data_IF_597221920663
#
_entry.id   IF_597221920663
#
_cell.length_a   1.000
_cell.length_b   1.000
_cell.length_c   1.000
_cell.angle_alpha   90.00
_cell.angle_beta   90.00
_cell.angle_gamma   90.00
#
_symmetry.space_group_name_H-M   'P 1'
#
loop_
_entity.id
_entity.type
_entity.pdbx_description
1 polymer ?
#
# COMPACT_ATOMS: atom_id res chain seq x y z
N UNK A 1 -22.35 8.34 19.34
CA UNK A 1 -20.65 8.58 18.64
C UNK A 1 -20.82 7.01 18.00
N UNK A 2 -19.92 7.16 16.83
CA UNK A 2 -19.62 5.80 16.17
C UNK A 2 -18.15 4.84 16.89
N UNK A 3 -18.78 3.40 17.39
CA UNK A 3 -18.10 3.13 17.84
C UNK A 3 -16.56 2.93 16.73
N UNK A 4 -15.21 2.97 17.41
CA UNK A 4 -14.23 3.33 16.97
C UNK A 4 -13.62 2.00 16.35
N UNK A 5 -14.23 1.09 16.42
CA UNK A 5 -14.09 -0.91 16.14
C UNK A 5 -15.15 -0.68 14.37
N UNK A 6 -16.25 0.57 14.37
CA UNK A 6 -16.44 0.45 13.28
C UNK A 6 -16.11 1.18 11.95
N UNK A 7 -14.96 1.76 12.23
CA UNK A 7 -14.02 2.83 10.98
C UNK A 7 -13.26 1.61 10.46
N UNK A 8 -12.70 0.58 10.60
CA UNK A 8 -12.40 -0.94 10.07
C UNK A 8 -13.14 -1.88 9.24
N UNK A 9 -12.35 -2.06 8.67
CA UNK A 9 -13.45 -2.93 7.43
C UNK A 9 -12.53 -4.41 7.15
N UNK A 10 -13.34 -5.43 6.37
CA UNK A 10 -12.64 -6.59 6.37
C UNK A 10 -12.31 -6.69 5.22
N UNK A 11 -12.48 -5.77 4.00
CA UNK A 11 -11.63 -5.62 2.83
C UNK A 11 -11.80 -4.19 2.40
N UNK A 12 -11.00 -3.87 1.40
CA UNK A 12 -10.54 -3.04 0.06
C UNK A 12 -12.46 -2.24 0.04
N UNK A 13 -12.81 -3.40 -0.90
CA UNK A 13 -14.27 -2.84 -1.15
C UNK A 13 -15.50 -2.69 -0.39
N UNK A 14 -14.89 -2.72 1.38
CA UNK A 14 -16.07 -2.24 2.03
C UNK A 14 -15.54 -0.73 2.64
N UNK A 15 -14.00 -0.50 3.00
CA UNK A 15 -13.23 0.59 3.41
C UNK A 15 -13.18 1.65 2.70
N UNK A 16 -13.32 1.57 0.93
CA UNK A 16 -13.22 2.64 0.17
C UNK A 16 -14.51 3.52 0.18
N UNK A 17 -15.65 2.56 0.08
CA UNK A 17 -16.56 3.42 0.24
C UNK A 17 -17.07 4.07 1.88
N UNK A 18 -16.71 3.91 3.03
CA UNK A 18 -16.13 4.04 4.04
C UNK A 18 -15.72 5.33 4.32
N UNK A 19 -14.08 5.36 3.92
CA UNK A 19 -13.46 6.42 3.44
C UNK A 19 -14.40 7.93 2.93
N UNK A 20 -14.69 7.46 1.74
CA UNK A 20 -15.39 8.50 0.66
C UNK A 20 -16.32 9.32 1.69
N UNK A 21 -17.32 8.27 2.12
CA UNK A 21 -18.04 9.29 2.95
C UNK A 21 -17.65 9.69 4.23
N UNK A 22 -16.88 9.32 4.69
CA UNK A 22 -16.24 10.21 5.67
C UNK A 22 -15.59 11.42 5.69
N UNK A 23 -14.89 11.25 4.28
CA UNK A 23 -14.53 12.17 3.75
C UNK A 23 -15.43 13.49 3.36
N UNK A 24 -16.49 13.54 2.78
CA UNK A 24 -17.49 14.17 2.09
C UNK A 24 -18.08 14.32 3.45
N UNK A 25 -18.56 13.99 4.42
CA UNK A 25 -19.66 14.59 5.62
C UNK A 25 -18.28 15.13 6.26
N UNK A 26 -16.82 14.78 5.98
CA UNK A 26 -16.07 16.16 6.80
C UNK A 26 -15.86 17.71 6.03
N UNK A 27 -16.30 17.31 4.75
CA UNK A 27 -15.90 18.27 3.76
C UNK A 27 -14.77 18.84 3.08
N UNK A 28 -14.63 17.41 2.94
CA UNK A 28 -13.06 17.27 2.28
C UNK A 28 -12.78 17.33 0.60
N UNK A 29 -12.74 17.60 -0.40
CA UNK A 29 -12.56 17.58 -1.82
C UNK A 29 -11.70 16.48 -2.12
N UNK A 30 -12.47 15.58 -2.47
CA UNK A 30 -12.22 14.33 -2.83
C UNK A 30 -11.86 14.06 -4.68
N UNK A 31 -10.52 13.00 -4.77
CA UNK A 31 -10.19 12.87 -6.23
C UNK A 31 -10.13 11.54 -5.94
N UNK A 32 -10.38 10.42 -7.51
CA UNK A 32 -10.33 9.13 -7.64
C UNK A 32 -9.41 8.99 -8.66
N UNK A 33 -8.42 8.11 -8.84
CA UNK A 33 -7.61 7.75 -9.70
C UNK A 33 -7.69 6.16 -10.02
N UNK A 34 -8.30 5.71 -10.93
CA UNK A 34 -8.57 4.18 -11.45
C UNK A 34 -7.30 3.93 -11.44
N UNK A 35 -7.01 2.30 -10.89
CA UNK A 35 -6.28 1.31 -11.70
C UNK A 35 -6.37 0.95 -12.27
N UNK A 36 -6.13 0.70 -14.14
CA UNK A 36 -6.60 0.28 -15.06
C UNK A 36 -6.19 -1.14 -15.40
N UNK A 37 -4.99 -1.45 -14.68
CA UNK A 37 -3.93 -2.59 -14.83
C UNK A 37 -4.80 -3.82 -13.88
N UNK A 38 -5.48 -3.47 -12.75
CA UNK A 38 -6.14 -4.76 -12.38
C UNK A 38 -7.19 -4.57 -11.09
N UNK A 39 -7.72 -6.01 -10.85
CA UNK A 39 -9.18 -5.72 -10.72
C UNK A 39 -8.48 -6.48 -8.98
N UNK A 40 -9.83 -6.25 -7.95
CA UNK A 40 -9.92 -6.98 -6.91
C UNK A 40 -10.74 -8.47 -6.99
N UNK A 41 -10.20 -8.41 -5.64
CA UNK A 41 -10.54 -10.26 -5.44
C UNK A 41 -12.11 -10.22 -6.13
N UNK A 42 -13.12 -9.80 -6.23
CA UNK A 42 -14.38 -10.05 -6.57
C UNK A 42 -14.75 -9.11 -7.76
N UNK A 43 -13.77 -8.72 -8.52
CA UNK A 43 -13.79 -8.04 -9.70
C UNK A 43 -14.06 -6.58 -10.03
N UNK A 44 -13.49 -6.23 -8.51
CA UNK A 44 -14.30 -4.59 -8.22
C UNK A 44 -12.80 -4.03 -8.77
N UNK A 45 -13.89 -2.42 -9.16
CA UNK A 45 -12.35 -1.64 -9.53
C UNK A 45 -11.79 -0.88 -8.45
N UNK A 46 -10.35 -0.90 -9.10
CA UNK A 46 -9.75 -0.37 -7.43
C UNK A 46 -9.49 1.17 -8.21
N UNK A 47 -9.11 1.55 -6.72
CA UNK A 47 -8.83 2.84 -7.07
C UNK A 47 -7.50 3.73 -5.67
N UNK A 48 -6.77 4.85 -6.25
CA UNK A 48 -6.63 5.50 -5.49
C UNK A 48 -7.51 6.36 -5.17
N UNK A 49 -7.75 6.89 -3.93
CA UNK A 49 -8.28 8.03 -3.53
C UNK A 49 -7.67 9.38 -3.05
N UNK A 50 -8.15 10.48 -2.91
CA UNK A 50 -7.89 11.63 -2.56
C UNK A 50 -8.52 12.37 -1.55
N UNK A 51 -8.63 12.56 -0.54
CA UNK A 51 -8.88 14.06 -0.25
C UNK A 51 -8.33 14.97 0.48
N UNK A 52 -8.59 16.07 0.03
CA UNK A 52 -8.07 17.35 0.76
C UNK A 52 -8.83 18.14 1.45
N UNK A 53 -8.66 18.64 2.56
CA UNK A 53 -8.82 19.68 3.44
C UNK A 53 -8.11 20.64 3.57
N UNK A 54 -8.99 21.51 3.68
CA UNK A 54 -8.36 23.18 4.07
C UNK A 54 -8.14 24.10 3.07
N UNK A 55 -7.52 25.49 3.29
CA UNK A 55 -7.72 26.42 2.15
C UNK A 55 -6.21 26.05 1.47
N UNK A 56 -6.38 26.72 -0.24
CA UNK A 56 -5.96 26.60 -1.23
C UNK A 56 -4.48 26.91 -1.03
N UNK A 57 -4.13 28.18 -0.24
CA UNK A 57 -2.85 28.98 0.21
C UNK A 57 -2.69 28.89 1.58
N UNK A 58 -2.96 27.38 2.05
CA UNK A 58 -1.94 26.45 3.52
C UNK A 58 -1.10 26.52 3.01
N UNK A 59 -0.16 27.05 4.35
CA UNK A 59 1.58 26.92 4.15
C UNK A 59 1.80 25.84 5.31
N UNK A 60 1.03 24.98 5.83
CA UNK A 60 1.45 23.89 6.38
C UNK A 60 0.00 22.42 5.54
N UNK A 61 1.18 21.65 5.30
CA UNK A 61 0.29 20.59 4.67
C UNK A 61 0.58 18.95 5.59
N UNK A 62 -0.88 18.71 6.56
CA UNK A 62 -0.44 17.44 7.10
C UNK A 62 -0.65 16.27 6.13
N UNK A 63 -0.11 15.39 5.76
CA UNK A 63 -0.46 14.14 4.63
C UNK A 63 -0.05 12.63 5.91
N UNK A 64 -1.79 11.95 5.84
CA UNK A 64 -2.10 11.00 5.81
C UNK A 64 -1.85 9.66 4.32
N UNK A 65 -1.16 8.68 4.58
CA UNK A 65 -0.81 7.96 3.35
C UNK A 65 -1.36 6.13 4.02
N UNK A 66 -2.41 5.95 3.55
CA UNK A 66 -2.62 4.22 4.07
C UNK A 66 -2.79 3.03 3.11
N UNK A 67 -2.24 1.92 3.31
CA UNK A 67 -2.25 0.87 2.75
C UNK A 67 -1.10 1.44 1.35
N UNK A 68 -0.09 1.72 1.62
CA UNK A 68 1.09 1.15 0.87
C UNK A 68 1.48 -0.04 1.05
N UNK A 69 1.30 -1.05 1.85
CA UNK A 69 1.67 -2.30 2.02
C UNK A 69 0.09 -2.68 2.06
N UNK A 70 -0.49 -3.89 1.08
CA UNK A 70 -1.74 -3.65 1.33
C UNK A 70 -2.55 -4.58 2.44
N UNK A 71 -1.71 -5.28 3.71
CA UNK A 71 -2.35 -5.14 4.36
C UNK A 71 -2.46 -4.56 5.91
N UNK A 72 -1.37 -4.25 6.37
CA UNK A 72 -1.75 -2.56 6.62
C UNK A 72 -2.66 -1.43 6.21
N UNK A 73 -3.15 -1.60 5.05
CA UNK A 73 -4.17 -1.04 4.20
C UNK A 73 -5.77 -0.83 5.35
N UNK A 74 -5.99 -2.07 5.77
CA UNK A 74 -6.91 -2.28 7.05
C UNK A 74 -6.94 -1.19 8.13
N UNK A 75 -5.67 -1.35 9.06
CA UNK A 75 -5.31 -0.50 9.85
C UNK A 75 -5.56 0.90 9.45
N UNK A 76 -4.80 1.51 8.39
CA UNK A 76 -4.81 2.89 7.96
C UNK A 76 -6.00 3.67 7.50
N UNK A 77 -6.13 2.76 6.76
CA UNK A 77 -7.77 2.92 6.35
C UNK A 77 -8.43 3.67 7.79
N UNK A 78 -8.96 2.04 8.41
CA UNK A 78 -9.23 2.91 9.72
C UNK A 78 -8.98 3.82 10.59
N UNK A 79 -7.54 4.38 10.42
CA UNK A 79 -7.18 4.96 11.38
C UNK A 79 -7.77 6.55 10.87
N UNK A 80 -7.64 6.79 9.36
CA UNK A 80 -7.98 8.00 8.45
C UNK A 80 -9.55 7.98 8.55
N UNK A 81 -10.41 6.82 8.45
CA UNK A 81 -11.55 6.94 8.51
C UNK A 81 -12.40 7.12 10.26
N UNK A 82 -11.52 6.94 11.25
CA UNK A 82 -11.62 7.66 12.60
C UNK A 82 -11.47 9.08 12.72
N UNK A 83 -10.26 9.27 12.06
CA UNK A 83 -9.90 10.85 12.42
C UNK A 83 -11.03 11.60 11.48
N UNK A 84 -11.07 11.43 10.45
CA UNK A 84 -12.25 12.03 9.54
C UNK A 84 -13.75 11.99 10.30
N UNK A 85 -14.09 11.28 11.09
CA UNK A 85 -15.41 11.29 11.90
C UNK A 85 -14.94 12.32 13.14
N UNK A 86 -14.09 11.72 13.36
CA UNK A 86 -13.55 12.74 14.79
C UNK A 86 -13.26 14.03 14.86
N UNK A 87 -13.93 14.38 13.41
CA UNK A 87 -13.64 16.08 13.12
C UNK A 87 -11.94 16.73 13.41
N UNK A 88 -11.31 15.05 12.66
CA UNK A 88 -9.69 15.54 12.82
C UNK A 88 -9.42 17.14 11.69
N UNK A 89 -10.26 17.09 10.61
CA UNK A 89 -9.78 18.33 9.84
C UNK A 89 -10.16 19.72 10.72
N UNK A 90 -10.92 19.78 11.19
CA UNK A 90 -11.95 20.84 11.65
C UNK A 90 -10.65 21.22 12.79
N UNK A 91 -9.87 20.54 13.26
CA UNK A 91 -9.38 20.88 14.88
C UNK A 91 -7.52 21.21 14.28
N UNK A 92 -7.75 21.10 12.94
CA UNK A 92 -6.44 21.57 12.25
C UNK A 92 -5.86 23.31 12.36
N UNK A 93 -5.04 23.60 12.86
CA UNK A 93 -4.41 25.23 12.57
C UNK A 93 -5.25 25.84 11.44
N UNK A 94 -5.45 27.08 10.84
CA UNK A 94 -5.86 27.55 10.12
C UNK A 94 -5.19 27.46 8.89
N UNK A 95 -3.78 27.76 9.18
CA UNK A 95 -3.04 27.61 8.24
C UNK A 95 -2.57 26.30 7.74
N UNK A 96 -3.09 25.56 8.27
CA UNK A 96 -2.85 24.10 8.00
C UNK A 96 -3.84 22.88 7.28
N UNK A 97 -3.61 22.62 5.61
CA UNK A 97 -4.52 21.58 5.08
C UNK A 97 -3.78 19.81 5.46
N UNK A 98 -5.33 19.25 4.94
CA UNK A 98 -4.76 18.13 5.17
C UNK A 98 -5.06 17.22 3.77
N UNK A 99 -4.47 16.41 3.44
CA UNK A 99 -3.93 15.43 2.11
C UNK A 99 -4.37 13.86 2.72
N UNK A 100 -5.02 13.57 2.74
CA UNK A 100 -5.31 12.32 3.09
C UNK A 100 -5.07 11.03 1.82
N UNK A 101 -4.47 10.08 1.56
CA UNK A 101 -3.98 9.20 0.64
C UNK A 101 -4.86 7.85 0.76
N UNK A 102 -5.72 7.73 0.27
CA UNK A 102 -6.35 5.78 0.37
C UNK A 102 -6.52 5.23 -0.94
N UNK A 103 -6.06 4.10 -0.80
CA UNK A 103 -5.21 3.45 -0.79
C UNK A 103 -4.35 3.74 -1.46
N UNK A 104 -2.92 4.26 -1.41
CA UNK A 104 -1.77 4.46 -2.37
C UNK A 104 -1.63 3.33 -3.38
N UNK A 105 -1.81 1.76 -2.56
CA UNK A 105 -1.95 0.71 -3.10
C UNK A 105 -2.99 -0.17 -3.35
N UNK A 106 -3.97 0.16 -3.63
CA UNK A 106 -4.86 -0.54 -4.12
C UNK A 106 -5.06 -1.82 -4.31
N UNK A 107 -4.04 -1.87 -5.53
CA UNK A 107 -4.15 -3.55 -5.18
C UNK A 107 -3.65 -4.57 -4.61
N UNK A 108 -2.64 -4.22 -3.71
CA UNK A 108 -2.22 -4.84 -2.55
C UNK A 108 -2.82 -4.71 -1.11
N UNK A 109 -3.58 -3.39 -0.88
CA UNK A 109 -5.24 -3.62 -0.40
C UNK A 109 -5.99 -4.74 -0.70
N UNK A 110 -6.78 -4.98 -1.62
CA UNK A 110 -7.72 -5.53 -2.55
C UNK A 110 -7.21 -7.31 -2.17
N UNK A 111 -5.76 -7.15 -2.20
CA UNK A 111 -4.93 -9.17 -2.66
C UNK A 111 -4.75 -9.42 -0.71
N UNK A 112 -4.40 -8.27 -0.09
CA UNK A 112 -4.23 -8.17 1.21
C UNK A 112 -2.48 -8.69 1.12
N UNK A 113 -2.15 -8.25 -0.11
CA UNK A 113 -0.60 -8.38 -0.49
C UNK A 113 0.33 -7.12 -0.09
N UNK A 114 1.38 -7.48 -0.17
CA UNK A 114 2.71 -6.41 0.46
C UNK A 114 2.91 -5.51 -0.98
N UNK A 115 2.81 -5.69 -2.28
CA UNK A 115 3.13 -5.10 -3.27
C UNK A 115 1.91 -4.56 -4.27
N UNK A 116 2.64 -4.04 -5.10
CA UNK A 116 1.61 -3.82 -6.40
C UNK A 116 1.46 -4.40 -7.08
N UNK A 117 0.37 -4.65 -8.05
CA UNK A 117 0.31 -5.53 -9.60
C UNK A 117 1.23 -5.86 -10.21
N UNK A 118 2.40 -5.32 -10.58
CA UNK A 118 3.81 -5.43 -10.96
C UNK A 118 4.37 -5.87 -9.88
N UNK A 119 4.22 -6.24 -8.50
CA UNK A 119 5.34 -6.73 -7.68
C UNK A 119 6.35 -5.70 -7.41
N UNK A 120 5.54 -4.41 -7.28
CA UNK A 120 6.96 -3.46 -6.48
C UNK A 120 6.06 -2.91 -5.64
N UNK A 121 7.56 -3.46 -4.40
CA UNK A 121 7.37 -2.72 -2.75
C UNK A 121 7.45 -1.31 -3.33
N UNK A 122 6.60 -0.31 -2.99
CA UNK A 122 6.58 1.00 -2.88
C UNK A 122 7.47 1.93 -1.90
N UNK A 123 7.89 0.95 -0.84
CA UNK A 123 8.40 1.46 0.50
C UNK A 123 9.48 1.12 -0.24
N UNK A 124 10.17 0.22 -1.34
CA UNK A 124 11.57 -0.12 -1.61
C UNK A 124 11.55 0.79 -2.84
N UNK A 125 11.28 1.20 -3.28
CA UNK A 125 11.32 1.88 -4.76
C UNK A 125 11.78 3.32 -4.80
N UNK A 126 12.14 3.93 -3.65
CA UNK A 126 12.62 5.24 -3.76
C UNK A 126 14.02 5.67 -4.48
N UNK A 127 14.27 5.77 -5.30
CA UNK A 127 15.30 5.85 -6.12
C UNK A 127 15.86 6.71 -7.10
N UNK A 128 16.39 6.60 -7.43
CA UNK A 128 17.30 8.09 -8.30
C UNK A 128 16.90 7.13 -9.67
N UNK A 129 15.71 7.11 -10.64
CA UNK A 129 15.35 6.02 -11.37
C UNK A 129 16.22 6.54 -13.05
N UNK A 130 16.96 7.77 -13.01
CA UNK A 130 17.55 8.11 -13.85
C UNK A 130 18.59 7.68 -13.84
N UNK A 131 19.46 6.98 -12.94
CA UNK A 131 20.84 5.93 -12.57
C UNK A 131 20.72 5.17 -13.14
N UNK A 132 21.70 4.11 -13.30
CA UNK A 132 21.76 2.30 -13.31
C UNK A 132 20.98 2.04 -11.66
N UNK A 133 20.42 1.16 -11.76
CA UNK A 133 20.50 0.31 -10.25
C UNK A 133 21.69 -0.66 -9.67
N UNK A 134 21.31 -0.79 -8.28
CA UNK A 134 22.50 -1.34 -7.97
C UNK A 134 22.23 -2.70 -8.09
N UNK A 135 23.49 -3.78 -8.31
CA UNK A 135 23.27 -4.97 -8.37
C UNK A 135 23.50 -5.63 -7.20
N UNK A 136 22.63 -6.76 -7.16
CA UNK A 136 22.60 -7.62 -6.04
C UNK A 136 23.54 -9.02 -6.67
N UNK A 137 24.36 -9.29 -6.46
CA UNK A 137 25.38 -10.31 -6.75
C UNK A 137 24.95 -11.56 -6.08
N UNK A 138 24.70 -11.51 -4.65
CA UNK A 138 23.55 -12.60 -3.75
C UNK A 138 22.42 -12.89 -4.39
N UNK A 139 21.61 -12.39 -5.14
CA UNK A 139 20.40 -12.27 -5.31
C UNK A 139 20.57 -13.08 -6.45
N UNK A 140 21.38 -13.06 -7.51
CA UNK A 140 21.55 -12.91 -9.05
C UNK A 140 21.99 -14.12 -8.89
N UNK A 141 23.00 -14.78 -7.62
CA UNK A 141 23.64 -15.91 -7.86
C UNK A 141 22.48 -17.49 -7.51
N UNK A 142 21.31 -17.36 -7.09
CA UNK A 142 19.89 -17.60 -6.45
C UNK A 142 19.12 -17.64 -7.58
N UNK A 143 18.63 -16.63 -7.97
CA UNK A 143 17.42 -16.22 -9.18
C UNK A 143 16.70 -17.21 -9.52
N UNK A 144 17.39 -18.08 -10.18
CA UNK A 144 16.71 -18.97 -10.97
C UNK A 144 15.99 -19.96 -10.16
N UNK A 145 16.85 -20.32 -8.63
CA UNK A 145 16.50 -21.60 -7.83
C UNK A 145 14.71 -20.93 -6.58
N UNK A 146 14.95 -19.02 -7.25
CA UNK A 146 13.79 -18.59 -6.27
C UNK A 146 12.77 -18.23 -6.95
N UNK A 147 12.92 -18.28 -8.38
CA UNK A 147 12.34 -18.25 -9.46
C UNK A 147 11.85 -19.12 -10.10
N UNK A 148 11.55 -20.94 -9.52
CA UNK A 148 11.67 -21.90 -10.88
C UNK A 148 10.42 -21.45 -11.72
N UNK A 149 9.91 -22.25 -13.04
CA UNK A 149 9.36 -21.60 -14.05
C UNK A 149 8.27 -22.86 -13.54
N UNK A 150 7.95 -23.86 -12.64
CA UNK A 150 7.34 -24.62 -12.50
C UNK A 150 7.57 -24.35 -10.68
N UNK A 151 6.42 -24.61 -10.23
CA UNK A 151 5.83 -25.19 -8.29
C UNK A 151 5.86 -26.39 -8.37
N UNK A 152 6.88 -28.03 -8.31
CA UNK A 152 6.34 -28.68 -7.66
C UNK A 152 7.07 -29.43 -6.53
N UNK A 153 7.13 -30.50 -6.62
CA UNK A 153 8.28 -31.43 -5.60
C UNK A 153 9.85 -31.06 -6.16
N UNK A 154 10.08 -31.46 -7.25
CA UNK A 154 11.35 -31.43 -7.78
C UNK A 154 12.11 -30.42 -8.36
N UNK A 155 11.06 -28.87 -7.97
CA UNK A 155 11.86 -28.02 -8.42
C UNK A 155 11.85 -27.14 -6.84
N UNK A 156 11.32 -27.47 -5.64
CA UNK A 156 11.28 -27.12 -4.58
C UNK A 156 12.72 -28.10 -3.79
N UNK A 157 12.87 -29.12 -4.13
CA UNK A 157 14.50 -30.01 -3.91
C UNK A 157 15.60 -29.29 -4.43
N UNK A 158 15.63 -28.47 -5.70
CA UNK A 158 16.41 -27.96 -6.65
C UNK A 158 16.58 -26.53 -5.60
N UNK A 159 15.13 -26.11 -5.06
CA UNK A 159 15.62 -24.69 -4.73
C UNK A 159 16.27 -24.73 -3.28
N UNK A 160 15.65 -25.71 -2.84
CA UNK A 160 16.09 -26.23 -1.26
C UNK A 160 17.91 -26.40 -1.59
N UNK A 161 18.46 -27.44 -2.26
CA UNK A 161 19.70 -27.74 -2.73
C UNK A 161 20.59 -26.65 -3.06
N UNK A 162 20.72 -25.87 -3.66
CA UNK A 162 20.67 -24.01 -4.38
C UNK A 162 21.22 -23.13 -2.67
N UNK A 163 19.88 -23.39 -1.70
CA UNK A 163 19.76 -22.56 -0.96
C UNK A 163 21.21 -22.85 -0.10
N UNK A 164 20.94 -24.17 0.54
CA UNK A 164 21.88 -24.86 1.19
C UNK A 164 23.60 -24.84 0.94
N UNK A 165 23.54 -25.36 -0.76
CA UNK A 165 25.19 -24.97 -1.28
C UNK A 165 25.08 -23.40 -1.13
N UNK A 166 24.69 -22.26 -1.12
CA UNK A 166 25.07 -20.72 -1.00
C UNK A 166 25.55 -20.96 0.26
N UNK A 167 24.35 -20.83 1.32
CA UNK A 167 24.81 -20.70 2.46
C UNK A 167 26.25 -21.43 3.88
N UNK A 168 26.21 -22.59 2.64
CA UNK A 168 27.53 -23.20 3.22
C UNK A 168 28.80 -21.97 2.95
N UNK A 169 28.17 -21.65 1.44
CA UNK A 169 29.06 -21.36 0.67
C UNK A 169 30.40 -19.76 1.59
N UNK A 170 28.71 -18.96 2.40
CA UNK A 170 28.80 -18.00 3.04
C UNK A 170 29.32 -18.28 4.52
N UNK A 171 29.26 -19.70 5.02
CA UNK A 171 29.70 -19.69 5.59
C UNK A 171 31.75 -20.08 5.84
N UNK A 172 32.00 -20.57 5.08
CA UNK A 172 33.23 -20.38 4.50
C UNK A 172 34.09 -19.53 4.57
N UNK A 173 33.92 -18.00 4.53
CA UNK A 173 34.30 -17.01 4.25
C UNK A 173 34.38 -16.46 5.69
#
# INVERSE_FOLDING_TARGET
MTSISQCFSESYAEARPKFCSAAAAAGCALRSWFNPKARGPSGELLYLDTARFGAADATNMLVLIAGTHGVEGHCGSGAEIAWLQDGGPAKLPKDTGALLIHAINPYGFAWSRRVTEDNVDLNRNFVDHDKAYPKNDGYLAIADAILPREWNEASMAETMRVFDAHWASLEAV
#
